data_IF_406997404580
#
_entry.id   IF_406997404580
#
_cell.length_a   1.000
_cell.length_b   1.000
_cell.length_c   1.000
_cell.angle_alpha   90.00
_cell.angle_beta   90.00
_cell.angle_gamma   90.00
#
_symmetry.space_group_name_H-M   'P 1'
#
loop_
_entity.id
_entity.type
_entity.pdbx_description
1 polymer ?
#
# COMPACT_ATOMS: atom_id res chain seq x y z
N UNK A 1 -11.81 5.89 6.93
CA UNK A 1 -10.51 6.19 7.76
C UNK A 1 -9.79 5.47 8.78
N UNK A 2 -10.44 3.89 8.64
CA UNK A 2 -9.24 3.29 9.63
C UNK A 2 -8.02 3.11 8.86
N UNK A 3 -8.00 2.28 7.52
CA UNK A 3 -7.13 2.16 6.24
C UNK A 3 -5.86 3.11 6.61
N UNK A 4 -6.36 4.22 5.99
CA UNK A 4 -5.03 5.22 6.27
C UNK A 4 -4.07 5.76 7.49
N UNK A 5 -4.55 5.53 9.08
CA UNK A 5 -4.26 5.31 9.95
C UNK A 5 -3.06 4.27 10.05
N UNK A 6 -3.51 2.85 10.23
CA UNK A 6 -2.97 1.87 9.79
C UNK A 6 -1.39 1.80 8.83
N UNK A 7 -1.87 2.46 7.92
CA UNK A 7 -0.90 2.42 6.70
C UNK A 7 0.18 3.28 6.82
N UNK A 8 -0.12 4.49 7.75
CA UNK A 8 1.15 5.17 8.79
C UNK A 8 1.85 4.95 9.52
N UNK A 9 1.10 4.03 10.60
CA UNK A 9 1.50 3.31 11.75
C UNK A 9 2.80 2.24 10.84
N UNK A 10 2.38 2.00 10.09
CA UNK A 10 3.12 0.43 9.54
C UNK A 10 4.15 1.48 8.68
N UNK A 11 4.06 2.23 8.27
CA UNK A 11 5.26 3.11 7.41
C UNK A 11 6.34 3.39 8.81
N UNK A 12 5.54 4.17 9.60
CA UNK A 12 6.57 4.41 10.66
C UNK A 12 7.10 3.13 11.32
N UNK A 13 6.69 1.92 11.25
CA UNK A 13 7.22 0.76 12.02
C UNK A 13 8.08 0.19 11.16
N UNK A 14 8.34 0.97 9.79
CA UNK A 14 9.24 0.10 8.86
C UNK A 14 10.52 1.16 8.95
N UNK A 15 11.69 0.70 8.56
CA UNK A 15 12.79 1.11 8.22
C UNK A 15 13.00 1.88 7.06
N UNK A 16 11.68 2.55 6.02
CA UNK A 16 11.86 3.05 4.86
C UNK A 16 11.44 4.27 5.16
N UNK A 17 12.03 5.69 4.60
CA UNK A 17 11.34 7.01 4.71
C UNK A 17 9.65 6.53 4.39
N UNK A 18 9.05 7.61 4.30
CA UNK A 18 7.10 7.68 4.32
C UNK A 18 7.23 7.72 2.84
N UNK A 19 8.27 8.31 2.12
CA UNK A 19 7.78 8.48 0.57
C UNK A 19 8.25 6.81 0.02
N UNK A 20 9.10 6.56 0.28
CA UNK A 20 9.46 4.93 -0.06
C UNK A 20 8.49 4.27 -0.05
N UNK A 21 8.40 4.04 1.36
CA UNK A 21 6.75 3.75 1.89
C UNK A 21 5.83 3.33 0.98
N UNK A 22 4.64 4.70 0.71
CA UNK A 22 4.37 4.64 0.29
C UNK A 22 4.16 4.69 -1.55
N UNK A 23 5.26 5.09 -1.60
CA UNK A 23 5.42 4.41 -3.39
C UNK A 23 5.45 3.39 -3.93
N UNK A 24 6.75 2.69 -3.09
CA UNK A 24 6.41 1.08 -2.98
C UNK A 24 5.26 0.20 -2.92
N UNK A 25 3.91 0.46 -2.14
CA UNK A 25 3.44 0.10 -1.45
C UNK A 25 2.14 0.51 -2.60
N UNK A 26 1.82 1.73 -3.19
CA UNK A 26 1.21 2.15 -4.29
C UNK A 26 1.99 1.29 -5.57
N UNK A 27 2.95 1.00 -6.22
CA UNK A 27 3.49 0.66 -6.94
C UNK A 27 2.86 -1.45 -6.79
N UNK A 28 2.99 -2.04 -6.02
CA UNK A 28 2.96 -2.56 -5.60
C UNK A 28 1.47 -3.50 -5.22
N UNK A 29 0.07 -2.09 -5.61
CA UNK A 29 -1.13 -2.63 -5.22
C UNK A 29 -1.43 -2.16 -6.43
N UNK A 30 -1.39 -1.17 -7.03
CA UNK A 30 -1.59 -1.04 -8.31
C UNK A 30 -1.17 -1.03 -9.43
N UNK A 31 0.51 -1.57 -9.70
CA UNK A 31 1.10 -1.84 -10.43
C UNK A 31 2.35 -0.35 -11.34
N UNK A 32 1.49 0.65 -10.75
CA UNK A 32 1.62 2.27 -11.34
C UNK A 32 1.89 3.16 -10.24
N UNK A 33 3.24 3.89 -10.90
CA UNK A 33 4.06 5.28 -9.91
C UNK A 33 2.61 6.66 -9.61
N UNK A 34 1.87 6.42 -10.44
CA UNK A 34 1.13 7.19 -10.99
C UNK A 34 -0.48 6.94 -10.53
N UNK A 35 -1.39 6.50 -9.19
CA UNK A 35 -2.87 6.50 -9.39
C UNK A 35 -3.68 7.22 -8.61
N UNK A 36 -4.94 7.15 -8.80
CA UNK A 36 -5.63 7.64 -7.20
C UNK A 36 -5.22 7.74 -6.46
N UNK A 37 -6.22 8.10 -5.10
CA UNK A 37 -5.82 7.55 -3.84
C UNK A 37 -5.57 6.85 -3.52
N UNK A 38 -4.47 5.81 -2.96
CA UNK A 38 -4.03 4.62 -2.52
C UNK A 38 -4.80 4.17 -1.48
N UNK A 39 -5.55 4.82 -0.75
CA UNK A 39 -6.50 4.01 0.23
C UNK A 39 -7.83 3.77 -0.69
N UNK A 40 -8.20 4.30 -1.40
CA UNK A 40 -9.13 4.55 -2.32
C UNK A 40 -9.41 3.28 -3.08
N UNK A 41 -8.12 3.42 -3.64
CA UNK A 41 -7.67 1.83 -4.30
C UNK A 41 -7.46 0.73 -3.93
N UNK A 42 -7.23 0.90 -2.75
CA UNK A 42 -6.98 -0.14 -1.59
C UNK A 42 -8.92 -0.55 -0.79
N UNK A 43 -9.26 0.33 -1.38
CA UNK A 43 -10.59 0.14 -0.34
C UNK A 43 -11.78 -0.59 -1.84
N UNK A 44 -11.35 -0.19 -2.82
CA UNK A 44 -12.16 -0.89 -4.28
C UNK A 44 -11.85 -2.48 -4.37
N UNK A 45 -10.21 -2.53 -4.06
CA UNK A 45 -9.91 -4.01 -4.60
C UNK A 45 -9.95 -4.84 -3.46
N UNK A 46 -10.00 -4.33 -2.05
CA UNK A 46 -10.46 -5.20 -1.09
C UNK A 46 -9.32 -5.59 -0.11
N UNK A 47 -9.22 -6.41 1.03
CA UNK A 47 -8.24 -6.59 1.88
C UNK A 47 -7.53 -7.64 1.05
N UNK A 48 -8.46 -8.72 0.79
CA UNK A 48 -7.84 -10.12 0.29
C UNK A 48 -6.98 -9.83 -0.91
N UNK A 49 -7.06 -9.23 -1.86
CA UNK A 49 -6.22 -9.12 -3.30
C UNK A 49 -5.32 -8.16 -2.80
N UNK A 50 -4.96 -6.99 -2.03
CA UNK A 50 -4.20 -6.22 -1.38
C UNK A 50 -2.85 -7.23 -1.31
N UNK A 51 -3.50 -8.01 0.01
CA UNK A 51 -2.41 -8.86 0.91
C UNK A 51 -2.15 -10.08 -0.65
N UNK A 52 -3.03 -10.07 -1.30
CA UNK A 52 -2.12 -11.36 -2.03
C UNK A 52 -1.25 -11.13 -3.12
N UNK A 53 -1.22 -9.11 -4.23
CA UNK A 53 -0.59 -8.77 -5.12
C UNK A 53 0.70 -8.38 -4.06
N UNK A 54 1.08 -8.26 -2.80
CA UNK A 54 1.85 -7.82 -1.70
C UNK A 54 3.18 -8.75 -1.24
N UNK A 55 2.03 -10.34 -1.55
CA UNK A 55 2.44 -11.42 -1.50
C UNK A 55 3.56 -11.97 -2.51
N UNK A 56 2.84 -11.89 -3.86
CA UNK A 56 3.33 -12.37 -4.92
C UNK A 56 4.80 -11.76 -5.50
N UNK A 57 5.16 -10.40 -4.65
CA UNK A 57 6.16 -9.42 -5.13
C UNK A 57 7.58 -10.33 -3.77
N UNK A 58 6.85 -10.97 -3.26
CA UNK A 58 7.91 -10.60 -2.14
C UNK A 58 8.51 -12.50 -2.13
N UNK A 59 7.60 -13.30 -2.90
CA UNK A 59 7.38 -14.79 -2.79
C UNK A 59 8.69 -15.12 -3.90
#
# INVERSE_FOLDING_TARGET
>A
DNIGNQLVQTAKNSELKNSEFFMLLRVAITGKKISPPLNESMEILGKEECVKRVKELTG
#
